data_IF_192536465720
#
_entry.id   IF_192536465720
#
_cell.length_a   1.000
_cell.length_b   1.000
_cell.length_c   1.000
_cell.angle_alpha   90.00
_cell.angle_beta   90.00
_cell.angle_gamma   90.00
#
_symmetry.space_group_name_H-M   'P 1'
#
loop_
_entity.id
_entity.type
_entity.pdbx_description
1 polymer ?
#
# COMPACT_ATOMS: atom_id res chain seq x y z
N UNK A 1 10.05 1.70 -3.30
CA UNK A 1 9.31 2.38 -2.16
C UNK A 1 8.66 1.28 -2.32
N UNK A 2 7.42 1.45 -1.25
CA UNK A 2 6.41 0.50 -0.63
C UNK A 2 4.93 0.55 -1.76
N UNK A 3 4.09 -0.36 -1.42
CA UNK A 3 3.06 -0.71 -2.32
C UNK A 3 3.46 -1.43 -3.41
N UNK A 4 4.39 -2.28 -3.37
CA UNK A 4 5.22 -3.04 -4.60
C UNK A 4 4.08 -4.03 -4.52
N UNK A 5 3.38 -4.76 -3.11
CA UNK A 5 2.34 -5.47 -3.02
C UNK A 5 1.25 -4.91 -2.73
N UNK A 6 0.60 -4.62 -3.72
CA UNK A 6 -0.45 -3.83 -3.69
C UNK A 6 -1.68 -5.06 -3.39
N UNK A 7 -1.60 -5.52 -2.54
CA UNK A 7 -2.29 -6.40 -1.74
C UNK A 7 -4.16 -6.57 -1.71
N UNK A 8 -4.38 -5.11 -1.91
CA UNK A 8 -6.17 -4.71 -1.22
C UNK A 8 -6.73 -4.56 -2.68
N UNK A 9 -6.04 -4.62 -3.53
CA UNK A 9 -6.76 -4.23 -5.37
C UNK A 9 -6.05 -4.69 -6.06
N UNK A 10 -5.43 -6.70 -5.99
CA UNK A 10 -4.70 -7.39 -6.63
C UNK A 10 -5.62 -7.41 -8.00
N UNK A 11 -4.83 -7.93 -9.01
CA UNK A 11 -5.92 -7.83 -10.66
C UNK A 11 -6.78 -8.86 -10.24
N UNK A 12 -7.89 -9.09 -11.10
CA UNK A 12 -8.38 -10.32 -10.62
C UNK A 12 -9.21 -10.61 -9.81
N UNK A 13 -8.64 -9.35 -8.51
CA UNK A 13 -9.19 -10.01 -7.27
C UNK A 13 -8.82 -11.19 -6.19
N UNK A 14 -7.48 -11.65 -7.26
CA UNK A 14 -6.59 -12.80 -6.65
C UNK A 14 -5.08 -12.58 -6.24
N UNK A 15 -4.62 -12.41 -5.04
CA UNK A 15 -3.65 -11.90 -4.51
C UNK A 15 -2.15 -12.87 -5.28
N UNK A 16 -2.71 -13.58 -5.80
CA UNK A 16 -1.48 -14.84 -6.27
C UNK A 16 -0.94 -13.94 -7.59
N UNK A 17 -1.50 -13.12 -8.13
CA UNK A 17 -0.76 -12.38 -9.65
C UNK A 17 -0.08 -11.75 -8.58
N UNK A 18 -0.37 -10.68 -7.73
CA UNK A 18 0.58 -9.85 -7.01
C UNK A 18 2.10 -10.69 -6.45
N UNK A 19 1.52 -11.61 -6.00
CA UNK A 19 2.82 -12.99 -5.41
C UNK A 19 3.85 -12.95 -6.79
N UNK A 20 3.26 -13.53 -7.72
CA UNK A 20 3.95 -13.77 -9.14
C UNK A 20 4.94 -12.60 -9.45
N UNK A 21 4.87 -11.77 -9.91
CA UNK A 21 4.80 -10.26 -10.18
C UNK A 21 6.02 -9.85 -9.44
N UNK A 22 5.78 -10.14 -7.73
CA UNK A 22 6.56 -9.72 -7.34
C UNK A 22 7.73 -10.38 -6.92
N UNK A 23 7.27 -11.97 -6.75
CA UNK A 23 8.31 -13.19 -6.41
C UNK A 23 9.76 -12.86 -7.50
N UNK A 24 8.85 -12.19 -9.12
CA UNK A 24 10.04 -12.04 -9.64
C UNK A 24 11.03 -11.06 -9.86
N UNK A 25 10.42 -9.86 -9.78
CA UNK A 25 10.97 -8.64 -9.27
C UNK A 25 12.28 -8.46 -7.90
N UNK A 26 11.68 -9.34 -7.14
CA UNK A 26 12.55 -9.46 -5.77
C UNK A 26 13.61 -10.69 -5.69
N UNK A 27 13.13 -11.44 -6.67
CA UNK A 27 14.51 -12.13 -6.85
C UNK A 27 15.86 -11.62 -8.16
N UNK A 28 15.10 -11.02 -8.77
CA UNK A 28 16.16 -10.07 -9.16
C UNK A 28 16.97 -9.44 -8.83
N UNK A 29 16.15 -8.18 -7.91
CA UNK A 29 16.99 -7.85 -6.95
C UNK A 29 17.82 -8.26 -6.12
N UNK A 30 17.39 -9.24 -5.50
CA UNK A 30 18.09 -9.98 -4.98
C UNK A 30 19.38 -10.59 -5.19
N UNK A 31 19.64 -10.75 -6.81
CA UNK A 31 20.70 -11.25 -6.97
C UNK A 31 22.00 -10.22 -7.44
N UNK A 32 21.51 -9.01 -6.85
CA UNK A 32 22.42 -7.53 -7.18
C UNK A 32 23.28 -7.56 -5.92
N UNK A 33 24.80 -6.54 -6.38
CA UNK A 33 25.92 -6.88 -5.56
C UNK A 33 25.63 -5.21 -4.22
N UNK A 34 24.31 -4.62 -4.50
CA UNK A 34 23.89 -3.83 -3.84
C UNK A 34 23.04 -3.82 -2.97
N UNK A 35 23.18 -2.47 -1.63
CA UNK A 35 22.21 -2.48 -0.67
C UNK A 35 21.07 -2.25 -1.11
N UNK A 36 19.50 -3.22 -0.97
CA UNK A 36 18.42 -2.86 -0.87
C UNK A 36 18.16 -2.18 0.35
N UNK A 37 17.32 -1.12 0.21
CA UNK A 37 16.50 -0.49 1.44
C UNK A 37 14.99 -0.56 0.87
N UNK A 38 14.10 -1.28 0.99
CA UNK A 38 12.62 -1.43 1.36
C UNK A 38 12.07 -1.15 2.60
N UNK A 39 11.36 0.45 1.90
CA UNK A 39 9.86 1.23 3.05
C UNK A 39 9.13 0.70 2.56
N UNK A 40 8.55 0.01 3.99
CA UNK A 40 7.36 -0.68 3.89
C UNK A 40 6.02 0.44 3.56
N UNK A 41 4.91 0.07 2.79
CA UNK A 41 4.05 0.56 2.32
C UNK A 41 2.82 0.11 3.22
N UNK A 42 1.90 0.77 3.51
CA UNK A 42 0.61 0.12 4.39
C UNK A 42 -0.28 -0.92 3.84
N UNK A 43 0.13 -1.45 2.22
CA UNK A 43 -0.25 -2.72 1.80
C UNK A 43 0.63 -3.78 2.05
N UNK A 44 2.22 -3.28 2.05
CA UNK A 44 3.01 -4.05 2.14
C UNK A 44 3.01 -4.56 3.92
N UNK A 45 2.61 -3.92 4.59
CA UNK A 45 2.95 -4.42 6.25
C UNK A 45 2.75 -5.91 6.61
N UNK A 46 2.77 -6.94 5.98
CA UNK A 46 2.40 -8.34 6.39
C UNK A 46 3.72 -8.81 6.04
N UNK A 47 4.86 -7.75 5.36
CA UNK A 47 6.61 -8.44 5.51
C UNK A 47 7.12 -8.03 6.15
N UNK A 48 6.38 -7.53 7.50
CA UNK A 48 7.06 -7.33 8.53
C UNK A 48 6.73 -8.46 9.40
N UNK A 49 5.59 -9.67 9.18
CA UNK A 49 5.67 -10.85 9.70
C UNK A 49 6.35 -11.77 9.04
N UNK A 50 6.09 -11.73 8.01
CA UNK A 50 7.66 -12.73 6.51
C UNK A 50 9.17 -12.73 7.81
N UNK A 51 9.15 -11.28 7.50
CA UNK A 51 10.55 -11.05 8.35
C UNK A 51 11.00 -11.84 9.53
N UNK A 52 9.72 -11.87 10.57
CA UNK A 52 9.97 -12.53 11.94
C UNK A 52 9.61 -14.26 11.31
N UNK A 53 8.93 -14.70 10.53
CA UNK A 53 9.22 -16.24 10.18
C UNK A 53 10.33 -16.42 9.54
N UNK A 54 11.33 -15.33 8.92
CA UNK A 54 12.52 -16.11 8.22
C UNK A 54 13.64 -15.91 9.52
N UNK A 55 13.28 -14.84 10.41
CA UNK A 55 14.62 -14.97 11.33
C UNK A 55 14.25 -16.23 12.01
N UNK A 56 13.32 -16.52 12.25
CA UNK A 56 12.89 -17.72 13.53
C UNK A 56 13.42 -18.93 12.36
N UNK A 57 13.35 -19.23 11.18
CA UNK A 57 13.89 -20.09 10.41
C UNK A 57 15.11 -20.34 10.26
N UNK A 58 16.12 -19.46 11.05
CA UNK A 58 17.57 -19.25 10.62
C UNK A 58 18.24 -18.41 9.70
N UNK A 59 17.03 -17.61 8.95
CA UNK A 59 17.29 -17.57 7.64
C UNK A 59 17.71 -15.80 7.58
N UNK A 60 19.21 -15.60 7.77
CA UNK A 60 19.64 -14.36 7.75
C UNK A 60 19.96 -13.57 6.84
N UNK A 61 19.74 -13.56 5.41
CA UNK A 61 20.00 -13.07 4.36
C UNK A 61 19.07 -13.77 3.42
N UNK A 62 18.01 -12.28 3.20
CA UNK A 62 16.80 -12.64 1.85
C UNK A 62 17.64 -12.46 0.53
N UNK A 63 19.14 -11.73 0.65
CA UNK A 63 19.87 -11.44 -0.46
C UNK A 63 20.57 -12.56 -1.10
N UNK A 64 20.65 -12.59 -2.09
CA UNK A 64 21.74 -13.83 -2.46
C UNK A 64 22.93 -13.22 -3.31
N UNK A 65 23.06 -11.46 -3.51
CA UNK A 65 24.27 -10.60 -4.04
C UNK A 65 24.92 -10.54 -2.56
N UNK A 66 25.95 -9.30 -2.56
CA UNK A 66 26.80 -9.38 -1.45
C UNK A 66 26.07 -8.23 -0.73
N UNK A 67 25.30 -7.37 -1.36
CA UNK A 67 24.58 -6.19 -0.37
C UNK A 67 23.74 -6.85 0.36
N UNK A 68 23.81 -5.72 1.35
CA UNK A 68 22.35 -6.21 2.58
C UNK A 68 20.79 -5.74 2.03
N UNK A 69 19.87 -6.21 2.89
CA UNK A 69 18.53 -6.03 2.71
C UNK A 69 17.88 -5.96 3.83
N UNK A 70 17.81 -4.42 3.84
CA UNK A 70 17.14 -3.60 4.53
C UNK A 70 15.50 -3.23 4.72
N UNK A 71 14.78 -3.84 5.41
CA UNK A 71 13.40 -3.31 5.77
C UNK A 71 13.30 -2.33 6.42
N UNK A 72 12.82 -1.20 6.14
CA UNK A 72 12.57 0.08 7.51
C UNK A 72 11.06 0.60 7.40
N UNK A 73 10.39 0.31 8.54
CA UNK A 73 8.72 1.05 8.62
C UNK A 73 8.90 2.10 8.13
N UNK A 74 7.82 2.37 7.20
CA UNK A 74 7.17 4.05 6.63
C UNK A 74 8.27 4.81 6.30
N UNK A 75 9.01 5.30 6.71
CA UNK A 75 10.08 5.62 6.71
C UNK A 75 11.57 5.75 6.75
N UNK A 76 12.48 6.18 5.95
CA UNK A 76 13.55 6.04 6.08
C UNK A 76 14.93 7.26 6.10
N UNK A 77 15.65 8.06 5.97
CA UNK A 77 16.57 7.44 7.83
C UNK A 77 14.84 7.05 8.59
N UNK A 78 15.16 5.98 10.07
CA UNK A 78 14.46 5.77 10.99
C UNK A 78 14.60 6.82 11.61
N UNK A 79 12.95 7.71 12.48
CA UNK A 79 13.49 8.23 13.37
C UNK A 79 14.23 8.27 14.62
N UNK A 80 14.52 9.24 15.02
CA UNK A 80 15.71 9.38 16.11
C UNK A 80 14.54 9.51 17.45
N UNK A 81 14.51 8.61 18.49
CA UNK A 81 13.57 8.20 19.65
C UNK A 81 14.60 9.61 20.72
N UNK A 82 13.28 10.35 21.43
CA UNK A 82 13.53 11.13 22.04
C UNK A 82 12.81 12.83 21.75
N UNK A 83 12.78 13.31 20.27
CA UNK A 83 12.59 14.22 19.67
C UNK A 83 11.62 13.94 18.71
N UNK A 84 11.75 12.17 18.45
CA UNK A 84 10.57 12.02 16.89
C UNK A 84 11.09 12.89 16.36
N UNK A 85 12.23 13.50 15.59
CA UNK A 85 12.52 14.01 14.03
C UNK A 85 12.98 13.08 13.12
N UNK A 86 12.77 13.07 11.65
CA UNK A 86 13.51 11.83 11.09
C UNK A 86 14.66 13.34 10.34
N UNK A 87 15.73 12.74 10.74
CA UNK A 87 17.23 13.55 9.73
C UNK A 87 17.42 12.84 8.75
N UNK A 88 17.72 13.89 7.70
CA UNK A 88 17.76 13.09 6.52
C UNK A 88 19.22 12.49 5.87
N UNK A 89 19.07 11.75 4.98
CA UNK A 89 20.37 10.91 4.99
C UNK A 89 21.10 12.56 4.21
N UNK A 90 22.27 12.35 4.09
CA UNK A 90 23.26 13.94 2.99
C UNK A 90 23.55 12.63 1.67
N UNK A 91 23.41 12.82 0.62
CA UNK A 91 23.70 12.73 -0.81
C UNK A 91 24.34 14.16 -1.19
N UNK A 92 25.38 14.30 -1.65
CA UNK A 92 26.42 15.36 -2.05
C UNK A 92 25.98 16.54 -1.44
N UNK A 93 25.21 17.82 -1.47
CA UNK A 93 24.81 18.72 -0.81
C UNK A 93 23.45 18.81 -0.34
N UNK A 94 22.73 18.02 -0.14
CA UNK A 94 21.94 17.80 -0.10
C UNK A 94 21.07 16.77 0.98
N UNK A 95 19.98 17.04 1.67
CA UNK A 95 19.62 16.12 2.55
C UNK A 95 18.40 15.30 2.20
N UNK A 96 18.14 14.04 2.12
CA UNK A 96 16.66 13.17 1.51
C UNK A 96 16.42 12.80 3.04
N UNK A 97 15.00 12.52 2.64
CA UNK A 97 13.88 11.58 3.66
C UNK A 97 13.21 11.10 2.59
N UNK A 98 13.22 9.70 2.62
CA UNK A 98 12.25 9.02 2.38
C UNK A 98 10.84 8.61 3.00
N UNK A 99 9.52 8.58 2.56
CA UNK A 99 8.80 8.07 3.33
C UNK A 99 7.90 7.57 2.44
N UNK A 100 6.90 6.38 2.62
CA UNK A 100 5.92 5.27 1.49
C UNK A 100 5.01 6.70 0.86
N UNK A 101 3.96 7.44 2.17
CA UNK A 101 3.35 8.42 1.40
C UNK A 101 1.67 8.45 2.37
N UNK A 102 1.04 7.06 2.74
CA UNK A 102 0.06 6.98 3.74
C UNK A 102 0.25 7.99 4.99
N UNK A 103 1.36 8.43 5.27
CA UNK A 103 1.10 9.53 6.37
C UNK A 103 0.53 10.89 6.20
N UNK A 104 0.65 11.22 4.73
CA UNK A 104 -0.34 12.22 4.25
C UNK A 104 -2.28 11.69 4.18
N UNK A 105 -2.05 10.53 5.31
CA UNK A 105 -3.80 10.14 4.67
C UNK A 105 -4.40 10.84 6.67
N UNK A 106 -5.20 11.44 6.23
CA UNK A 106 -6.17 12.18 7.43
C UNK A 106 -6.88 10.90 8.49
N UNK A 107 -7.33 9.56 7.49
CA UNK A 107 -8.03 8.85 8.19
C UNK A 107 -7.03 7.50 8.62
N UNK A 108 -6.50 7.83 9.98
CA UNK A 108 -5.83 6.54 10.54
C UNK A 108 -6.23 5.64 12.01
N UNK A 109 -7.43 6.02 11.94
CA UNK A 109 -8.10 5.29 13.25
C UNK A 109 -7.73 3.82 13.44
N UNK A 110 -7.43 2.92 12.38
CA UNK A 110 -7.30 1.22 12.78
C UNK A 110 -5.89 1.45 13.35
N UNK A 111 -4.86 2.42 12.57
CA UNK A 111 -3.35 1.99 12.87
C UNK A 111 -3.62 3.14 14.27
N UNK A 112 -4.14 4.05 15.47
CA UNK A 112 -3.88 4.87 16.14
C UNK A 112 -4.62 3.43 17.38
N UNK A 113 -5.62 2.52 16.89
CA UNK A 113 -6.19 1.62 17.62
C UNK A 113 -5.12 0.53 17.53
N UNK A 114 -4.43 0.25 16.55
CA UNK A 114 -3.36 -0.81 16.97
C UNK A 114 -2.18 -0.32 17.60
N UNK A 115 -1.75 0.66 17.56
CA UNK A 115 -0.49 1.34 18.23
C UNK A 115 -0.99 1.17 19.40
N UNK A 116 -2.38 1.77 20.02
CA UNK A 116 -2.78 2.10 21.51
C UNK A 116 -2.37 0.44 22.02
N UNK A 117 -2.78 -0.08 21.65
CA UNK A 117 -3.41 -1.69 21.81
C UNK A 117 -1.66 -2.32 21.97
N UNK A 118 -1.17 -2.10 21.20
CA UNK A 118 -0.05 -2.88 20.59
C UNK A 118 0.78 -1.86 22.36
N UNK A 119 0.65 -0.63 22.60
CA UNK A 119 1.58 -0.08 23.62
C UNK A 119 0.95 -0.68 24.97
N UNK A 120 -0.51 -0.76 24.82
CA UNK A 120 -1.40 -1.35 26.59
C UNK A 120 -1.14 -3.23 26.83
N UNK A 121 -0.84 -3.82 25.49
CA UNK A 121 -0.28 -5.09 25.80
C UNK A 121 0.94 -5.82 25.46
N UNK A 122 1.82 -4.29 25.43
CA UNK A 122 3.29 -4.90 25.26
C UNK A 122 3.78 -5.95 24.00
N UNK A 123 2.77 -6.35 23.36
CA UNK A 123 2.75 -7.31 21.82
C UNK A 123 2.57 -6.52 20.70
N UNK A 124 2.63 -6.91 20.11
CA UNK A 124 2.20 -6.37 18.24
C UNK A 124 0.99 -6.09 18.11
N UNK A 125 0.21 -5.64 17.70
CA UNK A 125 -1.16 -5.44 17.49
C UNK A 125 -1.47 -4.85 15.89
N UNK A 126 -2.16 -5.53 15.33
CA UNK A 126 -2.58 -5.62 13.82
C UNK A 126 -4.09 -5.27 14.17
N UNK A 127 -4.69 -4.27 14.55
CA UNK A 127 -6.28 -4.20 13.78
C UNK A 127 -6.41 -3.38 12.18
N UNK A 128 -6.70 -4.40 11.44
CA UNK A 128 -6.85 -4.64 10.05
C UNK A 128 -7.80 -4.48 9.85
N UNK A 129 -9.51 -4.78 9.36
CA UNK A 129 -10.02 -5.37 9.40
C UNK A 129 -10.38 -5.36 7.78
N UNK A 130 -10.09 -5.52 7.01
CA UNK A 130 -10.21 -5.01 5.51
C UNK A 130 -9.13 -6.03 5.52
N UNK A 131 -7.81 -6.41 5.62
CA UNK A 131 -6.58 -7.14 5.14
C UNK A 131 -7.59 -8.56 6.05
N UNK A 132 -8.06 -8.80 7.13
CA UNK A 132 -8.62 -9.96 7.69
C UNK A 132 -9.77 -10.50 6.77
N UNK A 133 -10.38 -9.64 6.34
CA UNK A 133 -11.38 -10.25 5.07
C UNK A 133 -10.98 -10.21 3.63
N UNK A 134 -10.09 -9.62 3.32
CA UNK A 134 -8.92 -10.30 2.17
C UNK A 134 -8.62 -11.56 2.61
N UNK A 135 -7.71 -11.50 3.48
CA UNK A 135 -7.47 -13.38 3.65
C UNK A 135 -8.53 -14.35 4.05
N UNK A 136 -9.70 -14.39 4.38
CA UNK A 136 -10.76 -14.79 4.11
C UNK A 136 -11.73 -14.77 3.23
N UNK A 137 -11.14 -14.25 2.33
CA UNK A 137 -11.21 -14.07 0.81
C UNK A 137 -10.83 -15.21 -0.42
N UNK A 138 -9.84 -15.04 0.32
CA UNK A 138 -8.58 -15.66 -0.45
C UNK A 138 -8.11 -17.20 -0.56
N UNK A 139 -9.11 -18.05 1.07
CA UNK A 139 -8.38 -18.67 1.01
C UNK A 139 -9.27 -20.13 0.00
N UNK A 140 -8.62 -21.30 -0.10
CA UNK A 140 -9.01 -21.77 -1.29
C UNK A 140 -10.01 -22.27 -1.98
N UNK A 141 -10.70 -22.50 -0.48
CA UNK A 141 -12.45 -22.82 -0.80
C UNK A 141 -13.03 -21.93 -0.70
N UNK A 142 -13.15 -20.51 -0.73
CA UNK A 142 -13.45 -19.29 -0.72
C UNK A 142 -13.48 -18.57 -2.33
N UNK A 143 -12.15 -19.01 -2.97
CA UNK A 143 -11.39 -18.50 -4.14
C UNK A 143 -11.82 -19.71 -5.03
N UNK A 144 -12.36 -21.02 -4.82
CA UNK A 144 -13.14 -21.80 -5.31
C UNK A 144 -14.55 -21.71 -5.93
N UNK A 145 -15.04 -20.83 -5.18
CA UNK A 145 -16.75 -20.50 -5.02
C UNK A 145 -16.78 -19.05 -6.05
N UNK A 146 -15.72 -18.68 -6.75
CA UNK A 146 -15.64 -18.65 -8.11
C UNK A 146 -16.69 -17.49 -8.38
N UNK A 147 -16.83 -16.43 -8.47
CA UNK A 147 -17.76 -15.42 -9.17
C UNK A 147 -16.42 -14.86 -9.81
N UNK A 148 -16.55 -14.74 -10.89
CA UNK A 148 -16.08 -13.43 -11.78
C UNK A 148 -17.27 -12.03 -11.82
N UNK A 149 -17.59 -11.54 -11.11
CA UNK A 149 -18.64 -10.51 -11.13
C UNK A 149 -18.18 -9.29 -11.76
N UNK A 150 -19.92 -9.35 -12.50
CA UNK A 150 -20.62 -8.36 -13.22
C UNK A 150 -21.77 -8.05 -12.92
N UNK A 151 -22.44 -9.29 -12.59
CA UNK A 151 -23.65 -9.29 -12.84
C UNK A 151 -24.23 -10.20 -11.59
N UNK A 152 -23.09 -11.20 -11.07
CA UNK A 152 -23.71 -12.06 -9.83
C UNK A 152 -23.67 -10.93 -8.60
N UNK A 153 -22.89 -10.08 -8.70
CA UNK A 153 -22.77 -9.65 -6.62
C UNK A 153 -24.03 -8.68 -6.94
N UNK A 154 -25.03 -8.25 -7.51
CA UNK A 154 -26.21 -7.80 -7.49
C UNK A 154 -27.27 -8.60 -7.14
N UNK A 155 -27.33 -9.66 -7.69
CA UNK A 155 -27.90 -10.96 -7.60
C UNK A 155 -27.67 -11.71 -5.95
N UNK A 156 -26.81 -11.31 -5.91
CA UNK A 156 -25.38 -12.08 -4.22
C UNK A 156 -25.73 -11.18 -3.18
N UNK A 157 -25.54 -9.99 -3.16
CA UNK A 157 -26.20 -8.76 -2.01
C UNK A 157 -27.82 -9.39 -2.12
N UNK A 158 -28.86 -9.15 -2.91
CA UNK A 158 -30.09 -9.80 -3.35
C UNK A 158 -30.32 -10.86 -2.38
N UNK A 159 -29.83 -11.98 -2.97
CA UNK A 159 -29.54 -13.55 -1.86
C UNK A 159 -29.01 -13.37 -0.74
N UNK A 160 -27.96 -12.37 -0.02
CA UNK A 160 -28.08 -12.17 0.84
C UNK A 160 -28.98 -11.54 2.21
N UNK A 161 -29.89 -10.62 1.31
CA UNK A 161 -30.77 -9.55 2.06
C UNK A 161 -31.91 -10.82 1.84
N UNK A 162 -32.43 -11.04 0.98
CA UNK A 162 -33.46 -12.69 0.85
C UNK A 162 -32.82 -13.65 1.95
N UNK A 163 -31.83 -14.37 2.24
CA UNK A 163 -31.24 -14.88 3.42
C UNK A 163 -31.33 -13.83 4.55
N UNK A 164 -31.19 -13.13 5.33
CA UNK A 164 -31.17 -11.80 6.36
C UNK A 164 -32.94 -12.08 6.57
N UNK A 165 -33.58 -11.81 5.31
CA UNK A 165 -35.46 -11.42 5.43
C UNK A 165 -35.91 -13.19 5.88
N UNK A 166 -35.32 -14.31 5.05
CA UNK A 166 -35.69 -15.22 5.68
C UNK A 166 -35.74 -16.20 6.77
N UNK A 167 -34.25 -15.50 7.18
CA UNK A 167 -33.40 -15.80 8.94
C UNK A 167 -34.51 -15.23 9.98
N UNK A 168 -34.99 -13.67 9.67
CA UNK A 168 -35.49 -12.84 10.10
C UNK A 168 -37.10 -13.59 10.79
N UNK A 169 -37.52 -13.62 9.19
CA UNK A 169 -38.89 -15.01 10.03
C UNK A 169 -38.88 -16.18 9.94
N UNK A 170 -37.99 -16.74 9.60
CA UNK A 170 -37.70 -18.49 10.35
C UNK A 170 -37.66 -18.26 11.85
N UNK A 171 -36.52 -17.53 12.23
CA UNK A 171 -36.25 -16.98 13.58
C UNK A 171 -36.84 -16.41 14.72
N UNK A 172 -38.01 -16.11 14.45
CA UNK A 172 -39.45 -15.82 15.10
C UNK A 172 -39.96 -16.92 16.30
N UNK A 173 -40.05 -18.09 15.89
CA UNK A 173 -40.40 -19.08 16.32
C UNK A 173 -39.59 -20.39 16.23
N UNK A 174 -38.24 -20.21 16.06
CA UNK A 174 -37.40 -21.21 16.31
C UNK A 174 -36.65 -20.83 16.97
N UNK A 175 -36.83 -22.46 17.96
CA UNK A 175 -35.36 -22.80 19.46
C UNK A 175 -34.35 -22.93 18.76
N UNK A 176 -33.68 -22.37 19.41
CA UNK A 176 -31.82 -21.96 19.26
C UNK A 176 -31.10 -23.29 19.56
N UNK A 177 -32.04 -24.64 19.73
CA UNK A 177 -31.54 -25.61 20.46
C UNK A 177 -32.06 -26.50 19.77
N UNK A 178 -33.17 -26.75 19.27
CA UNK A 178 -33.34 -27.09 18.37
C UNK A 178 -32.53 -28.37 17.37
N UNK A 179 -32.78 -29.18 16.26
CA UNK A 179 -31.75 -29.42 15.22
C UNK A 179 -32.44 -28.57 14.35
N UNK A 180 -33.67 -28.24 13.61
CA UNK A 180 -33.46 -27.05 13.08
C UNK A 180 -32.60 -25.50 12.66
N UNK A 181 -32.63 -25.73 14.55
CA UNK A 181 -31.55 -24.50 14.56
C UNK A 181 -30.42 -24.30 14.52
N UNK A 182 -29.65 -25.51 14.75
CA UNK A 182 -28.52 -26.17 14.74
C UNK A 182 -28.15 -26.59 13.65
N UNK A 183 -28.57 -26.74 12.78
CA UNK A 183 -28.57 -27.06 10.85
C UNK A 183 -28.46 -25.27 10.70
N UNK A 184 -29.16 -24.27 11.08
CA UNK A 184 -29.49 -22.68 10.51
C UNK A 184 -28.43 -22.25 11.01
N UNK A 185 -27.91 -22.37 12.27
CA UNK A 185 -26.27 -21.88 12.45
C UNK A 185 -25.53 -22.40 11.92
N UNK A 186 -25.35 -23.90 11.20
CA UNK A 186 -24.24 -24.19 10.81
C UNK A 186 -24.18 -23.34 9.20
N UNK A 187 -25.58 -23.40 8.56
CA UNK A 187 -25.44 -22.73 7.42
C UNK A 187 -25.07 -21.20 7.15
N UNK A 188 -25.39 -20.05 8.13
CA UNK A 188 -25.70 -19.20 8.81
C UNK A 188 -24.20 -19.06 8.79
N UNK A 189 -23.26 -19.56 9.50
CA UNK A 189 -21.75 -19.41 10.23
C UNK A 189 -21.31 -19.86 8.67
N UNK A 190 -21.68 -21.05 8.04
CA UNK A 190 -20.79 -21.48 7.09
C UNK A 190 -21.00 -20.25 5.83
N UNK A 191 -22.31 -19.68 5.53
CA UNK A 191 -22.48 -18.51 4.74
C UNK A 191 -21.49 -17.17 5.15
N UNK A 192 -21.19 -16.48 6.43
CA UNK A 192 -20.74 -15.59 6.96
C UNK A 192 -19.23 -15.88 6.76
N UNK A 193 -19.06 -17.13 6.96
CA UNK A 193 -17.17 -17.43 6.91
C UNK A 193 -16.91 -17.27 5.62
N UNK A 194 -17.74 -18.04 5.05
CA UNK A 194 -17.43 -17.81 3.22
C UNK A 194 -17.58 -16.58 2.09
N UNK A 195 -18.96 -16.29 2.11
CA UNK A 195 -19.28 -15.25 1.45
C UNK A 195 -19.15 -13.63 1.69
N UNK A 196 -19.37 -13.66 3.40
CA UNK A 196 -19.56 -12.07 3.52
C UNK A 196 -17.95 -11.64 2.98
N UNK A 197 -17.12 -12.36 3.50
CA UNK A 197 -15.87 -11.67 3.32
C UNK A 197 -15.27 -11.04 1.78
N UNK A 198 -15.70 -11.99 0.83
CA UNK A 198 -15.90 -11.69 -0.30
C UNK A 198 -16.60 -10.10 -0.84
N UNK A 199 -18.15 -10.34 0.07
CA UNK A 199 -18.93 -9.22 -0.55
C UNK A 199 -18.25 -7.93 0.03
N UNK A 200 -17.65 -8.09 1.43
CA UNK A 200 -17.02 -7.06 2.59
C UNK A 200 -16.06 -6.19 1.75
N UNK A 201 -15.16 -7.19 0.96
CA UNK A 201 -13.69 -7.25 0.13
C UNK A 201 -14.12 -6.58 -1.39
N UNK A 202 -15.05 -6.31 -1.58
CA UNK A 202 -15.89 -5.86 -2.67
C UNK A 202 -16.22 -4.83 -2.59
N UNK A 203 -17.19 -4.86 -2.11
CA UNK A 203 -17.77 -3.90 -1.06
C UNK A 203 -16.90 -2.22 -0.78
N UNK A 204 -15.86 -3.07 0.49
CA UNK A 204 -14.99 -2.14 0.66
C UNK A 204 -14.11 -1.28 -0.54
N UNK A 205 -13.71 -2.06 -1.52
CA UNK A 205 -12.90 -1.02 -2.78
C UNK A 205 -13.91 0.02 -3.48
N UNK A 206 -15.34 -0.45 -3.74
CA UNK A 206 -16.39 0.60 -4.32
C UNK A 206 -16.36 1.45 -2.76
N UNK A 207 -16.21 1.40 -1.79
CA UNK A 207 -16.87 2.59 -0.72
C UNK A 207 -15.70 3.12 -0.41
N UNK A 208 -14.21 2.84 -0.33
CA UNK A 208 -13.56 3.38 -0.08
C UNK A 208 -12.99 4.75 -1.44
N UNK A 209 -13.24 4.24 -2.86
CA UNK A 209 -12.67 4.81 -3.54
C UNK A 209 -14.23 6.19 -3.69
N UNK A 210 -15.39 5.86 -3.10
CA UNK A 210 -16.15 6.79 -3.13
C UNK A 210 -15.78 7.87 -1.75
N UNK A 211 -15.76 7.26 -0.61
CA UNK A 211 -15.51 8.26 0.69
C UNK A 211 -14.78 9.27 -0.28
N UNK A 212 -14.88 10.77 0.10
CA UNK A 212 -14.15 11.78 -0.10
C UNK A 212 -13.16 12.06 1.31
N UNK A 213 -12.21 12.31 0.89
CA UNK A 213 -11.56 13.13 1.91
C UNK A 213 -10.82 12.33 3.02
N UNK A 214 -10.63 10.93 2.95
CA UNK A 214 -10.44 9.99 3.95
C UNK A 214 -8.47 9.58 3.37
N UNK A 215 -8.55 8.73 2.40
CA UNK A 215 -7.54 8.30 1.87
C UNK A 215 -6.95 9.19 0.49
N UNK A 216 -5.79 9.53 0.07
CA UNK A 216 -4.95 9.99 -0.79
C UNK A 216 -5.44 8.84 -1.71
N UNK A 217 -5.69 9.54 -3.00
CA UNK A 217 -6.35 8.68 -4.06
C UNK A 217 -5.21 8.32 -4.99
N UNK A 218 -5.40 6.88 -5.62
CA UNK A 218 -4.31 6.54 -6.45
C UNK A 218 -4.50 7.53 -7.37
N UNK A 219 -3.46 7.74 -8.32
CA UNK A 219 -3.05 8.97 -9.11
C UNK A 219 -3.18 10.51 -9.14
N UNK A 220 -3.14 10.97 -7.70
CA UNK A 220 -3.47 12.28 -7.24
C UNK A 220 -1.92 12.80 -7.84
N UNK A 221 -2.26 14.20 -8.04
CA UNK A 221 -0.68 15.03 -8.30
C UNK A 221 0.19 15.24 -6.77
N UNK A 222 1.10 15.18 -7.47
CA UNK A 222 2.07 15.80 -5.91
C UNK A 222 1.83 16.95 -5.33
N UNK A 223 1.29 17.80 -6.55
CA UNK A 223 1.04 19.46 -5.86
C UNK A 223 -0.37 19.12 -4.86
N UNK A 224 -1.21 19.26 -5.47
CA UNK A 224 -2.95 18.36 -4.36
C UNK A 224 -2.25 17.67 -2.83
N UNK A 225 -1.48 16.68 -3.33
CA UNK A 225 -1.22 15.66 -2.26
C UNK A 225 -0.45 17.00 -1.35
N UNK A 226 0.72 17.73 -1.55
CA UNK A 226 0.80 18.65 -0.77
C UNK A 226 0.35 19.77 -0.09
N UNK A 227 -0.42 20.33 -1.09
CA UNK A 227 -1.12 21.61 -0.54
C UNK A 227 -2.33 21.14 0.40
N UNK A 228 -3.38 20.06 0.09
CA UNK A 228 -4.17 19.79 0.88
C UNK A 228 -4.20 19.06 1.97
N UNK A 229 -3.02 17.71 2.18
CA UNK A 229 -2.93 17.19 3.10
C UNK A 229 -1.22 17.34 4.38
N UNK A 230 -0.42 17.67 3.13
CA UNK A 230 0.70 18.02 4.36
C UNK A 230 0.70 19.58 5.40
N UNK A 231 0.29 18.56 6.38
CA UNK A 231 0.29 19.44 7.78
C UNK A 231 1.52 20.38 8.22
N UNK A 232 2.43 21.21 8.06
CA UNK A 232 3.65 21.50 8.14
C UNK A 232 3.82 20.91 9.63
N UNK A 233 2.91 21.34 10.66
CA UNK A 233 3.52 21.00 12.34
C UNK A 233 3.57 18.82 12.45
N UNK A 234 3.36 18.16 10.78
CA UNK A 234 3.40 17.06 10.86
C UNK A 234 4.91 16.69 10.32
N UNK A 235 5.09 17.35 9.17
CA UNK A 235 6.31 17.61 8.57
C UNK A 235 7.81 18.45 9.18
N UNK A 236 7.42 19.19 9.80
CA UNK A 236 8.25 19.80 10.83
C UNK A 236 9.28 19.29 11.57
N UNK A 237 9.02 18.09 11.77
CA UNK A 237 9.53 16.60 12.49
C UNK A 237 10.45 16.16 10.64
N UNK A 238 10.49 16.30 10.03
CA UNK A 238 11.29 15.78 9.29
C UNK A 238 12.51 17.10 8.72
N UNK A 239 13.85 16.72 8.63
CA UNK A 239 15.19 17.68 9.00
C UNK A 239 15.39 17.21 7.78
N UNK A 240 15.39 17.82 6.27
CA UNK A 240 15.46 17.08 5.26
C UNK A 240 15.28 18.22 3.66
N UNK A 241 16.20 18.45 3.01
CA UNK A 241 15.72 19.38 1.78
C UNK A 241 14.54 18.90 0.45
N UNK A 242 14.95 17.57 0.54
CA UNK A 242 13.95 16.84 -0.57
C UNK A 242 13.77 15.59 0.24
N UNK A 243 11.87 15.63 -0.19
CA UNK A 243 11.49 14.33 0.70
C UNK A 243 10.79 13.64 -0.38
N UNK A 244 11.44 12.20 -0.82
CA UNK A 244 11.07 11.75 -1.25
C UNK A 244 9.84 10.76 -1.12
N UNK A 245 8.83 10.60 -2.14
CA UNK A 245 7.75 9.73 -1.02
C UNK A 245 7.05 9.19 -2.61
N UNK A 246 5.95 7.68 -2.09
CA UNK A 246 5.58 6.95 -2.95
C UNK A 246 3.84 7.34 -3.00
N UNK A 247 3.59 6.39 -2.71
CA UNK A 247 2.11 6.00 -2.22
C UNK A 247 0.57 6.19 -3.51
N UNK A 248 0.93 7.37 -3.92
CA UNK A 248 0.10 8.00 -4.91
C UNK A 248 0.12 7.14 -6.34
N UNK A 249 0.68 6.34 -6.74
CA UNK A 249 1.40 5.87 -7.76
C UNK A 249 1.31 6.84 -9.25
N UNK A 250 1.02 8.14 -9.20
CA UNK A 250 1.34 9.09 -10.07
C UNK A 250 2.89 10.12 -10.24
N UNK A 251 3.64 9.32 -10.61
CA UNK A 251 5.12 10.23 -10.48
C UNK A 251 4.96 12.09 -10.78
N UNK A 252 5.92 12.70 -9.77
CA UNK A 252 5.84 14.19 -10.01
C UNK A 252 6.73 14.70 -9.24
N UNK A 253 6.69 15.80 -8.76
CA UNK A 253 7.03 16.77 -7.82
C UNK A 253 6.57 18.11 -7.98
N UNK A 254 6.89 18.62 -6.53
CA UNK A 254 6.27 20.40 -5.82
C UNK A 254 7.47 20.49 -5.52
N UNK A 255 7.57 21.38 -5.35
CA UNK A 255 8.47 22.44 -4.25
C UNK A 255 7.83 23.71 -3.82
N UNK A 256 7.61 23.87 -2.52
CA UNK A 256 6.68 24.89 -1.33
C UNK A 256 7.40 26.01 -1.47
N UNK A 257 6.79 26.71 -2.15
CA UNK A 257 7.78 28.35 -2.00
C UNK A 257 9.14 28.53 -2.39
N UNK A 258 9.55 28.07 -3.67
CA UNK A 258 10.50 27.83 -4.53
C UNK A 258 11.52 29.19 -4.02
N UNK A 259 10.94 30.85 -4.02
CA UNK A 259 11.39 31.84 -3.73
C UNK A 259 12.28 31.78 -2.50
N UNK A 260 11.73 31.00 -1.50
CA UNK A 260 12.59 30.87 0.04
C UNK A 260 13.27 29.59 0.16
N UNK A 261 13.75 28.88 -1.29
CA UNK A 261 14.64 27.51 -0.91
C UNK A 261 13.93 26.33 -0.20
N UNK A 262 12.03 26.50 -0.23
CA UNK A 262 11.73 26.32 0.33
C UNK A 262 11.98 24.17 -0.30
N UNK A 263 11.38 23.46 0.53
CA UNK A 263 11.20 21.53 0.25
C UNK A 263 10.98 21.64 -0.61
N UNK A 264 11.30 20.63 -1.30
CA UNK A 264 11.24 20.16 -3.00
C UNK A 264 10.46 18.57 -2.32
N UNK A 265 9.40 18.44 -2.87
CA UNK A 265 8.88 16.85 -2.77
C UNK A 265 8.94 16.33 -3.91
N UNK A 266 8.83 14.88 -4.01
CA UNK A 266 8.99 14.26 -5.52
C UNK A 266 8.36 12.94 -4.58
N UNK A 267 7.19 12.54 -5.93
CA UNK A 267 7.04 11.03 -5.93
C UNK A 267 7.62 10.26 -7.20
N UNK A 268 8.01 8.89 -6.81
CA UNK A 268 8.74 8.24 -7.76
C UNK A 268 7.61 7.38 -8.53
N UNK A 269 5.92 7.51 -8.04
CA UNK A 269 5.49 6.90 -9.24
C UNK A 269 4.96 5.28 -8.56
N UNK A 270 4.61 4.33 -9.97
CA UNK A 270 4.81 2.91 -9.18
C UNK A 270 5.16 2.35 -10.62
N UNK A 271 5.11 1.06 -10.35
CA UNK A 271 5.03 0.10 -11.28
C UNK A 271 4.81 -0.89 -12.06
N UNK A 272 3.08 -0.27 -11.32
CA UNK A 272 2.16 -1.39 -11.86
C UNK A 272 1.34 -0.47 -13.11
N UNK A 273 0.58 -1.47 -13.43
CA UNK A 273 -0.34 -0.89 -14.71
C UNK A 273 -1.56 -0.27 -14.16
N UNK A 274 -1.68 1.22 -14.50
CA UNK A 274 -2.02 2.17 -14.17
C UNK A 274 -3.61 2.63 -15.19
N UNK A 275 -5.08 2.64 -13.95
CA UNK A 275 -6.19 2.24 -14.74
C UNK A 275 -6.47 3.29 -16.23
N UNK A 276 -6.97 3.17 -16.74
CA UNK A 276 -7.22 4.24 -18.29
C UNK A 276 -7.75 5.20 -17.34
N UNK A 277 -8.71 5.50 -16.85
CA UNK A 277 -8.83 6.93 -15.82
C UNK A 277 -7.78 7.78 -15.06
N UNK A 278 -6.59 7.06 -14.63
CA UNK A 278 -5.25 7.46 -13.95
C UNK A 278 -4.97 8.42 -15.02
N UNK A 279 -4.32 7.53 -16.67
CA UNK A 279 -3.75 8.02 -17.90
C UNK A 279 -4.35 8.80 -18.20
N UNK A 280 -5.48 8.92 -18.49
CA UNK A 280 -6.84 10.29 -19.46
C UNK A 280 -6.82 10.98 -18.49
N UNK A 281 -7.24 10.93 -17.41
CA UNK A 281 -7.81 12.16 -16.70
C UNK A 281 -7.29 13.08 -15.62
N UNK A 282 -5.94 11.96 -15.43
CA UNK A 282 -5.40 12.68 -13.89
C UNK A 282 -3.65 12.71 -14.82
N UNK A 283 -3.56 12.59 -16.19
CA UNK A 283 -2.07 12.25 -16.66
C UNK A 283 -1.17 11.39 -15.89
N UNK A 284 -1.53 10.75 -15.41
CA UNK A 284 -0.75 9.74 -14.41
C UNK A 284 0.74 9.37 -14.78
N UNK A 285 1.93 10.01 -14.71
CA UNK A 285 2.63 8.87 -15.11
C UNK A 285 3.38 7.39 -14.07
N UNK A 286 3.66 6.40 -14.77
CA UNK A 286 3.90 5.20 -14.00
C UNK A 286 5.15 4.88 -15.33
N UNK A 287 5.67 4.01 -14.37
CA UNK A 287 6.84 3.20 -14.98
C UNK A 287 8.45 3.94 -14.54
N UNK A 288 8.15 4.98 -13.59
CA UNK A 288 9.15 5.38 -13.42
C UNK A 288 10.19 5.12 -12.02
N UNK A 289 11.32 6.38 -12.24
CA UNK A 289 12.15 5.88 -10.75
C UNK A 289 13.11 6.95 -10.52
N UNK A 290 13.48 7.17 -9.42
CA UNK A 290 14.40 8.30 -9.02
C UNK A 290 16.16 8.31 -9.22
N UNK A 291 16.76 8.42 -10.04
CA UNK A 291 17.95 8.84 -10.04
C UNK A 291 18.89 9.60 -8.82
N UNK A 292 19.16 9.34 -7.82
CA UNK A 292 20.37 10.82 -7.14
C UNK A 292 21.64 9.91 -6.71
N UNK A 293 22.65 10.96 -6.69
CA UNK A 293 23.97 11.00 -6.71
C UNK A 293 24.15 12.09 -6.35
N UNK A 294 25.50 11.86 -6.03
CA UNK A 294 26.16 13.75 -5.54
C UNK A 294 25.85 14.78 -6.03
N UNK A 295 25.53 14.42 -7.63
CA UNK A 295 25.64 15.79 -8.29
C UNK A 295 24.66 15.62 -9.36
N UNK A 296 23.94 14.88 -9.38
CA UNK A 296 22.42 14.60 -10.12
C UNK A 296 21.61 14.14 -9.58
N UNK A 297 20.19 14.47 -10.25
CA UNK A 297 18.94 14.04 -9.41
C UNK A 297 17.88 14.07 -10.59
N UNK A 298 17.18 13.22 -11.50
CA UNK A 298 16.53 12.83 -12.40
C UNK A 298 15.31 11.97 -11.76
N UNK A 299 14.18 12.40 -12.58
CA UNK A 299 13.25 11.41 -12.22
C UNK A 299 13.15 11.01 -13.80
N UNK A 300 13.09 9.39 -13.77
CA UNK A 300 13.38 8.80 -15.28
C UNK A 300 12.23 8.11 -15.55
N UNK A 301 12.16 7.76 -16.53
CA UNK A 301 10.91 6.73 -17.00
C UNK A 301 11.44 5.31 -17.85
N UNK A 302 11.07 4.31 -17.54
CA UNK A 302 11.48 3.54 -18.99
C UNK A 302 9.80 3.21 -19.76
N UNK A 303 9.53 2.74 -20.59
CA UNK A 303 8.37 2.32 -21.44
C UNK A 303 8.95 0.93 -22.33
N UNK A 304 8.10 0.22 -22.32
CA UNK A 304 8.24 -0.94 -23.27
C UNK A 304 9.13 -0.96 -24.59
N UNK A 305 8.91 -0.10 -25.65
CA UNK A 305 9.36 0.41 -26.92
C UNK A 305 10.64 0.75 -26.74
N UNK A 306 11.39 1.71 -25.32
CA UNK A 306 12.47 2.63 -25.37
C UNK A 306 13.60 1.60 -25.03
N UNK A 307 12.77 0.81 -23.55
CA UNK A 307 13.02 -0.06 -22.93
C UNK A 307 14.17 -1.07 -23.47
N UNK A 308 12.95 -1.86 -25.09
CA UNK A 308 13.62 -2.63 -25.53
C UNK A 308 15.22 -2.10 -26.43
N UNK A 309 15.18 -0.74 -26.75
CA UNK A 309 16.28 -0.17 -27.39
C UNK A 309 17.35 0.01 -26.47
N UNK A 310 17.35 -0.09 -25.14
CA UNK A 310 17.78 0.40 -24.02
C UNK A 310 17.91 1.91 -23.38
N UNK A 311 17.26 2.25 -23.85
CA UNK A 311 16.66 3.99 -23.65
C UNK A 311 16.11 4.47 -22.40
N UNK A 312 16.29 5.39 -21.61
CA UNK A 312 15.44 5.42 -20.88
C UNK A 312 15.55 7.10 -20.80
N UNK A 313 13.78 7.55 -20.80
CA UNK A 313 13.42 9.20 -20.84
C UNK A 313 13.37 9.84 -19.43
N UNK A 314 14.09 10.50 -19.58
CA UNK A 314 14.21 11.81 -18.64
C UNK A 314 13.16 12.35 -18.45
N UNK A 315 12.15 12.43 -17.26
CA UNK A 315 11.06 13.27 -17.17
C UNK A 315 11.29 14.56 -16.80
N UNK A 316 12.06 14.77 -15.72
CA UNK A 316 12.68 15.67 -14.95
C UNK A 316 14.22 16.19 -14.27
N UNK A 317 15.16 16.54 -14.69
CA UNK A 317 16.30 17.43 -14.55
C UNK A 317 16.02 18.32 -13.00
N UNK A 318 16.62 17.90 -12.11
CA UNK A 318 16.74 18.94 -11.21
C UNK A 318 18.26 19.82 -10.47
N UNK A 319 19.17 19.50 -11.55
CA UNK A 319 20.77 19.96 -11.69
C UNK A 319 20.08 21.58 -10.79
N UNK A 320 19.02 22.44 -10.71
CA UNK A 320 18.59 23.75 -10.57
C UNK A 320 18.68 23.45 -8.94
N UNK A 321 18.34 22.55 -8.64
CA UNK A 321 17.84 22.15 -7.29
C UNK A 321 18.78 22.15 -6.15
N UNK A 322 20.03 21.12 -6.95
CA UNK A 322 21.67 20.97 -6.24
C UNK A 322 22.48 21.79 -6.36
N UNK A 323 22.55 23.07 -7.25
CA UNK A 323 23.40 24.47 -6.86
C UNK A 323 23.10 24.52 -5.67
#
# INVERSE_FOLDING_TARGET
MGDILELWDPEEDDKNYVTGDVLATISILSTSDYDIIYIIGNHDEDLLDLKKVLRKKGVKHINRGKGAFKMFYRSFPKTKDETGTVKGIVIGKKSYAFLHGHQFDRFQIFYKLSRFLSKKLNKQIRIDPIDWFQDLANVSFTKSIGMKLNGSTLIFCLLLVLYGLAGYYWFKDTPIGSGSGILWIVISSFFVLTIFPKVVTFLNTEIWRRMPGTIVKKCKCVEEVIKERYVDKKGEKIDADIIVFGHTHNAGYYQKEPEKNGRLFINTGCWVKLSKKCIEREAAISNTFLYIDAESLYLLKWDEENAAKGEIECIKDFQEVLS
#
